data_IF_005081561739
#
_entry.id   IF_005081561739
#
_cell.length_a   1.000
_cell.length_b   1.000
_cell.length_c   1.000
_cell.angle_alpha   90.00
_cell.angle_beta   90.00
_cell.angle_gamma   90.00
#
_symmetry.space_group_name_H-M   'P 1'
#
loop_
_entity.id
_entity.type
_entity.pdbx_description
1 polymer ?
#
# COMPACT_ATOMS: atom_id res chain seq x y z
N UNK A 1 7.69 -10.12 19.70
CA UNK A 1 7.81 -9.31 18.20
C UNK A 1 9.06 -9.59 17.72
N UNK A 2 9.13 -9.85 16.22
CA UNK A 2 10.58 -9.69 15.44
C UNK A 2 10.73 -8.40 14.75
N UNK A 3 11.93 -7.93 14.51
CA UNK A 3 12.00 -6.71 14.22
C UNK A 3 11.54 -6.21 13.19
N UNK A 4 12.49 -7.77 12.24
CA UNK A 4 12.86 -7.51 10.65
C UNK A 4 12.75 -8.99 10.36
N UNK A 5 11.87 -9.24 8.98
CA UNK A 5 12.52 -10.57 8.44
C UNK A 5 13.64 -10.68 7.39
N UNK A 6 14.68 -10.88 7.31
CA UNK A 6 15.23 -10.32 6.23
C UNK A 6 16.36 -11.89 5.41
N UNK A 7 16.38 -12.89 6.28
CA UNK A 7 16.34 -14.41 5.64
C UNK A 7 15.30 -15.33 6.42
N UNK A 8 15.84 -16.59 5.64
CA UNK A 8 15.22 -17.74 5.90
C UNK A 8 14.74 -17.90 6.96
N UNK A 9 16.11 -18.45 7.66
CA UNK A 9 15.75 -18.83 9.22
C UNK A 9 15.05 -18.12 10.18
N UNK A 10 15.22 -16.69 10.05
CA UNK A 10 14.27 -15.51 10.98
C UNK A 10 13.08 -15.90 10.48
N UNK A 11 12.75 -16.09 8.93
CA UNK A 11 11.14 -16.16 8.67
C UNK A 11 10.41 -17.63 9.53
N UNK A 12 11.43 -18.90 9.29
CA UNK A 12 10.90 -20.25 9.37
C UNK A 12 10.41 -20.07 10.81
N UNK A 13 11.81 -19.53 11.61
CA UNK A 13 10.94 -19.30 12.94
C UNK A 13 9.69 -18.82 13.66
N UNK A 14 10.23 -17.33 13.01
CA UNK A 14 8.72 -16.93 13.01
C UNK A 14 7.32 -17.82 12.68
N UNK A 15 7.81 -18.11 11.69
CA UNK A 15 5.81 -18.99 11.10
C UNK A 15 6.01 -20.26 11.87
N UNK A 16 7.01 -20.73 12.72
CA UNK A 16 6.54 -22.18 13.71
C UNK A 16 6.23 -21.50 14.44
N UNK A 17 6.79 -20.01 15.39
CA UNK A 17 6.08 -19.35 16.67
C UNK A 17 4.58 -19.12 16.40
N UNK A 18 4.49 -18.70 15.06
CA UNK A 18 3.06 -18.44 15.11
C UNK A 18 2.03 -19.79 14.65
N UNK A 19 2.64 -20.43 14.09
CA UNK A 19 1.80 -21.66 14.50
C UNK A 19 1.64 -22.75 16.05
N UNK A 20 2.49 -22.60 16.66
CA UNK A 20 2.08 -22.72 17.84
C UNK A 20 1.61 -21.98 18.88
N UNK A 21 0.62 -21.21 18.19
CA UNK A 21 -0.51 -20.16 19.14
C UNK A 21 0.14 -18.62 18.95
N UNK A 22 1.32 -18.12 19.25
CA UNK A 22 1.64 -17.13 19.18
C UNK A 22 1.75 -16.12 18.35
N UNK A 23 1.02 -14.69 18.80
CA UNK A 23 1.10 -13.74 17.99
C UNK A 23 2.28 -13.32 17.74
N UNK A 24 2.56 -13.51 16.49
CA UNK A 24 3.80 -13.07 15.83
C UNK A 24 3.48 -11.38 15.01
N UNK A 25 4.25 -10.18 15.16
CA UNK A 25 4.34 -9.47 14.26
C UNK A 25 5.93 -8.73 14.48
N UNK A 26 5.78 -9.15 12.75
CA UNK A 26 7.44 -8.47 11.82
C UNK A 26 7.45 -7.80 10.64
N UNK A 27 8.14 -7.27 10.36
CA UNK A 27 8.12 -6.46 8.85
C UNK A 27 8.98 -7.05 8.13
N UNK A 28 8.51 -6.87 6.80
CA UNK A 28 9.55 -7.18 5.32
C UNK A 28 9.47 -5.61 4.58
N UNK A 29 10.29 -5.91 3.75
CA UNK A 29 10.78 -4.64 2.88
C UNK A 29 10.52 -5.14 1.08
N UNK A 30 9.01 -4.99 1.05
CA UNK A 30 8.12 -5.34 -0.21
C UNK A 30 7.40 -4.05 -0.64
N UNK A 31 7.04 -4.48 -1.27
CA UNK A 31 6.60 -2.60 -2.09
C UNK A 31 4.56 -2.76 -2.50
N UNK A 32 4.33 -3.77 -2.03
CA UNK A 32 2.70 -3.99 -1.46
C UNK A 32 2.66 -5.57 -0.65
N UNK A 33 1.71 -5.48 -0.49
CA UNK A 33 0.99 -6.18 0.82
C UNK A 33 0.96 -8.24 -0.22
N UNK A 34 0.28 -8.10 -1.41
CA UNK A 34 0.44 -9.36 -1.79
C UNK A 34 1.90 -9.71 -2.33
N UNK A 35 2.48 -9.11 -2.84
CA UNK A 35 4.22 -9.10 -3.12
C UNK A 35 4.95 -9.88 -1.67
N UNK A 36 4.64 -9.24 -0.58
CA UNK A 36 4.99 -9.80 0.58
C UNK A 36 5.17 -11.84 0.71
N UNK A 37 3.55 -12.28 0.50
CA UNK A 37 3.60 -13.56 0.05
C UNK A 37 4.50 -14.32 -0.58
N UNK A 38 4.59 -13.90 -2.08
CA UNK A 38 5.67 -14.23 -3.08
C UNK A 38 7.23 -13.77 -2.31
N UNK A 39 7.24 -12.88 -1.88
CA UNK A 39 8.44 -12.51 -0.94
C UNK A 39 9.22 -13.97 0.23
N UNK A 40 7.99 -14.48 0.87
CA UNK A 40 8.18 -15.25 1.78
C UNK A 40 8.44 -16.47 1.41
N UNK A 41 7.71 -17.04 0.23
CA UNK A 41 7.61 -18.21 -0.72
C UNK A 41 9.46 -18.22 -1.71
N UNK A 42 9.74 -17.09 -2.20
CA UNK A 42 11.28 -16.97 -2.54
C UNK A 42 12.09 -16.97 -1.28
N UNK A 43 11.63 -16.67 0.06
CA UNK A 43 12.91 -17.15 1.06
C UNK A 43 12.83 -18.65 1.42
N UNK A 44 11.85 -19.56 0.93
CA UNK A 44 11.74 -21.16 1.57
C UNK A 44 10.92 -21.33 2.25
N UNK A 45 10.00 -20.43 2.56
CA UNK A 45 8.73 -21.09 3.70
C UNK A 45 7.39 -21.47 2.93
N UNK A 46 7.00 -22.61 2.83
CA UNK A 46 6.36 -23.81 2.60
C UNK A 46 4.98 -22.93 1.97
N UNK A 47 4.33 -23.09 1.09
CA UNK A 47 3.31 -22.55 0.65
C UNK A 47 2.04 -22.45 2.03
N UNK A 48 1.87 -23.56 2.60
CA UNK A 48 1.19 -24.31 3.93
C UNK A 48 1.44 -23.62 5.01
N UNK A 49 2.41 -23.12 4.98
CA UNK A 49 2.65 -22.39 6.32
C UNK A 49 2.13 -21.31 6.66
N UNK A 50 2.78 -20.29 4.79
CA UNK A 50 2.17 -19.27 4.77
C UNK A 50 0.90 -18.87 5.15
N UNK A 51 -0.02 -19.80 4.23
CA UNK A 51 -1.37 -20.18 4.60
C UNK A 51 -2.36 -20.38 5.98
N UNK A 52 -1.39 -21.35 6.85
CA UNK A 52 -1.29 -21.12 8.13
C UNK A 52 -1.25 -20.37 9.20
N UNK A 53 -0.31 -19.56 8.65
CA UNK A 53 0.41 -18.48 9.83
C UNK A 53 0.15 -17.16 9.33
N UNK A 54 0.09 -16.82 8.28
CA UNK A 54 -0.01 -15.18 7.99
C UNK A 54 -1.55 -14.66 8.05
N UNK A 55 -1.89 -14.24 9.29
CA UNK A 55 -3.27 -13.44 9.10
C UNK A 55 -3.72 -12.45 8.60
N UNK A 56 -2.57 -11.56 8.33
CA UNK A 56 -2.93 -10.12 8.37
C UNK A 56 -1.33 -9.50 7.78
N UNK A 57 -1.41 -9.02 6.05
CA UNK A 57 -0.12 -8.21 5.80
C UNK A 57 -0.46 -6.74 5.53
N UNK A 58 0.47 -5.52 6.06
CA UNK A 58 0.20 -4.35 6.10
C UNK A 58 1.78 -4.07 5.05
N UNK A 59 0.72 -3.11 3.88
CA UNK A 59 2.15 -2.51 3.33
C UNK A 59 1.82 -0.87 3.40
N UNK A 60 2.36 -0.05 3.82
CA UNK A 60 2.70 1.21 4.14
C UNK A 60 3.44 2.41 3.69
N UNK A 61 2.93 3.65 2.87
CA UNK A 61 3.69 4.70 2.35
C UNK A 61 3.26 5.50 2.91
N UNK A 62 4.70 6.61 3.07
CA UNK A 62 4.31 7.95 3.78
C UNK A 62 4.66 8.81 2.96
N UNK A 63 3.60 9.50 2.83
CA UNK A 63 3.41 10.85 1.49
C UNK A 63 3.45 12.05 2.35
N UNK A 64 3.80 13.17 1.70
CA UNK A 64 3.68 14.50 2.45
C UNK A 64 2.42 15.06 2.07
N UNK A 65 1.96 15.94 3.42
CA UNK A 65 0.55 16.52 3.93
C UNK A 65 0.71 18.04 2.48
N UNK A 66 0.00 18.47 1.96
CA UNK A 66 -0.08 19.27 1.43
C UNK A 66 0.05 20.70 2.55
N UNK A 67 0.83 22.20 2.50
CA UNK A 67 0.73 23.22 3.72
C UNK A 67 -0.55 23.64 3.38
N UNK A 68 -1.33 23.56 4.59
CA UNK A 68 -2.56 24.43 4.70
C UNK A 68 -2.48 26.04 4.11
N UNK A 69 -1.19 26.49 4.47
CA UNK A 69 -1.06 28.37 4.31
C UNK A 69 -1.20 28.36 2.94
N UNK A 70 -0.37 27.20 2.04
CA UNK A 70 -0.05 27.90 0.78
C UNK A 70 -0.53 27.04 -0.28
N UNK A 71 -1.57 25.95 0.06
CA UNK A 71 -2.50 25.12 -0.44
C UNK A 71 -2.77 26.04 -1.71
N UNK A 72 -3.24 25.42 -2.85
CA UNK A 72 -3.85 26.29 -3.77
C UNK A 72 -4.18 25.35 -4.88
N UNK A 73 -5.50 25.75 -5.31
CA UNK A 73 -6.09 24.83 -6.87
C UNK A 73 -5.44 24.41 -8.24
N UNK A 74 -5.03 22.81 -8.49
CA UNK A 74 -4.12 23.11 -9.75
C UNK A 74 -4.92 22.35 -11.09
N UNK A 75 -4.78 22.87 -11.84
CA UNK A 75 -5.61 22.59 -13.06
C UNK A 75 -5.27 21.17 -13.63
N UNK A 76 -5.35 20.08 -13.46
CA UNK A 76 -4.58 18.83 -14.36
C UNK A 76 -5.66 18.55 -14.98
N UNK A 77 -5.49 18.09 -16.97
CA UNK A 77 -5.95 17.74 -17.37
C UNK A 77 -6.68 16.33 -17.37
N UNK A 78 -7.74 16.40 -17.70
CA UNK A 78 -8.71 14.64 -17.55
C UNK A 78 -8.04 13.74 -18.05
N UNK A 79 -7.56 13.72 -18.78
CA UNK A 79 -6.45 12.09 -19.31
C UNK A 79 -5.47 12.30 -18.24
N UNK A 80 -5.02 12.88 -17.54
CA UNK A 80 -3.81 12.49 -17.01
C UNK A 80 -4.51 12.32 -15.45
N UNK A 81 -5.26 12.59 -15.13
CA UNK A 81 -6.27 12.16 -13.93
C UNK A 81 -6.94 10.76 -13.91
N UNK A 82 -7.49 10.36 -15.61
CA UNK A 82 -7.57 8.79 -15.85
C UNK A 82 -6.33 8.14 -16.13
N UNK A 83 -5.69 8.76 -16.64
CA UNK A 83 -4.13 7.48 -16.70
C UNK A 83 -4.05 7.43 -14.76
N UNK A 84 -3.64 7.88 -13.91
CA UNK A 84 -3.63 8.30 -12.67
C UNK A 84 -4.35 7.22 -11.69
N UNK A 85 -5.44 6.99 -12.51
CA UNK A 85 -6.51 6.02 -11.66
C UNK A 85 -8.34 6.57 -11.49
N UNK A 86 -8.28 7.62 -11.68
CA UNK A 86 -9.70 8.23 -11.30
C UNK A 86 -10.37 7.43 -12.39
N UNK A 87 -11.77 7.75 -12.33
CA UNK A 87 -13.54 7.61 -13.33
C UNK A 87 -12.95 8.56 -14.09
N UNK A 88 -13.73 8.64 -15.11
CA UNK A 88 -13.99 9.65 -16.12
C UNK A 88 -14.57 10.73 -15.64
N UNK A 89 -16.37 10.29 -14.68
CA UNK A 89 -17.27 11.13 -13.91
C UNK A 89 -16.32 12.11 -12.70
N UNK A 90 -14.95 10.86 -11.89
CA UNK A 90 -14.58 11.64 -10.67
C UNK A 90 -13.24 12.64 -11.22
N UNK A 91 -12.76 12.35 -12.38
CA UNK A 91 -11.95 13.08 -12.85
C UNK A 91 -12.36 14.25 -13.63
N UNK A 92 -13.51 14.47 -14.44
CA UNK A 92 -14.09 15.70 -14.52
C UNK A 92 -14.22 16.87 -13.01
N UNK A 93 -14.94 16.49 -12.29
CA UNK A 93 -15.44 16.98 -11.08
C UNK A 93 -13.93 17.49 -9.84
N UNK A 94 -13.16 16.30 -10.20
CA UNK A 94 -12.19 16.71 -9.19
C UNK A 94 -11.39 18.01 -8.99
N UNK A 95 -10.63 18.58 -7.95
CA UNK A 95 -10.13 19.70 -7.54
C UNK A 95 -8.89 19.10 -6.89
N UNK A 96 -7.65 18.88 -7.50
CA UNK A 96 -6.70 18.62 -7.62
C UNK A 96 -5.65 19.86 -7.00
N UNK A 97 -4.72 19.41 -5.90
CA UNK A 97 -4.42 20.74 -5.11
C UNK A 97 -2.75 20.97 -5.07
N UNK A 98 -1.77 21.28 -5.34
CA UNK A 98 -0.91 21.74 -4.94
C UNK A 98 -0.32 22.87 -3.87
N UNK A 99 1.15 22.99 -3.31
CA UNK A 99 2.11 23.73 -2.37
C UNK A 99 2.67 24.69 -3.35
N UNK A 100 2.35 26.43 -3.36
CA UNK A 100 3.47 26.94 -4.24
C UNK A 100 4.57 27.06 -3.23
N UNK A 101 4.47 26.81 -2.00
CA UNK A 101 5.79 27.17 -1.35
C UNK A 101 5.38 28.39 -0.56
N UNK A 102 5.90 28.19 1.30
CA UNK A 102 5.62 29.56 1.89
C UNK A 102 6.88 29.13 2.95
N UNK A 103 7.43 30.42 3.83
CA UNK A 103 7.76 30.47 5.05
C UNK A 103 7.25 29.40 5.50
N UNK A 104 5.73 29.11 6.03
CA UNK A 104 5.59 28.34 7.31
C UNK A 104 5.43 26.80 7.00
N UNK A 105 6.21 26.50 5.73
CA UNK A 105 6.64 25.40 5.04
C UNK A 105 7.55 24.91 4.89
N UNK A 106 8.68 26.14 5.14
CA UNK A 106 10.31 26.12 4.41
C UNK A 106 10.29 26.33 2.77
N UNK A 107 9.34 26.66 2.26
CA UNK A 107 9.20 26.80 0.52
C UNK A 107 9.27 25.65 0.04
N UNK A 108 8.49 24.44 1.05
CA UNK A 108 8.24 23.18 0.40
C UNK A 108 7.16 22.51 -0.37
N UNK A 109 6.15 23.53 0.28
CA UNK A 109 4.80 23.31 -0.05
C UNK A 109 3.64 21.94 0.19
N UNK A 110 4.73 21.38 1.31
CA UNK A 110 4.47 20.49 2.14
C UNK A 110 4.61 20.73 3.64
N UNK A 111 3.45 20.29 4.49
CA UNK A 111 3.86 20.40 6.35
C UNK A 111 3.21 19.15 6.59
N UNK A 112 4.30 18.20 7.19
CA UNK A 112 3.49 17.10 7.90
C UNK A 112 3.73 15.92 6.59
N UNK A 113 3.26 14.85 7.88
CA UNK A 113 2.53 13.67 6.72
C UNK A 113 1.70 12.88 6.94
N UNK A 114 0.86 12.16 5.93
CA UNK A 114 -0.22 11.54 6.59
C UNK A 114 0.18 9.88 5.94
N UNK A 115 0.13 8.86 6.48
CA UNK A 115 -0.03 7.46 5.88
C UNK A 115 -1.09 7.06 4.96
N UNK A 116 -0.53 5.88 4.11
CA UNK A 116 -1.62 5.22 3.05
C UNK A 116 -1.23 3.48 3.46
N UNK A 117 -2.28 3.10 3.91
CA UNK A 117 -2.29 1.68 4.14
C UNK A 117 -2.76 0.63 3.45
N UNK A 118 -2.52 0.10 2.58
CA UNK A 118 -2.81 -1.11 1.87
C UNK A 118 -2.66 -2.60 3.15
N UNK A 119 -3.89 -3.12 2.95
CA UNK A 119 -4.71 -3.87 4.40
C UNK A 119 -5.17 -5.71 3.63
N UNK A 120 -4.22 -6.37 3.71
CA UNK A 120 -4.84 -8.11 2.98
C UNK A 120 -4.38 -8.99 3.94
N UNK A 121 -5.95 -8.60 4.61
CA UNK A 121 -6.52 -9.95 5.75
C UNK A 121 -6.19 -10.91 4.48
N UNK A 122 -5.27 -12.03 4.81
CA UNK A 122 -5.81 -13.45 3.84
C UNK A 122 -7.22 -14.62 4.67
N UNK A 123 -7.56 -14.09 3.73
CA UNK A 123 -9.05 -14.90 3.78
C UNK A 123 -8.99 -16.23 3.16
N UNK A 124 -9.51 -17.06 3.27
CA UNK A 124 -9.39 -18.61 2.66
C UNK A 124 -9.44 -18.93 1.23
N UNK A 125 -10.05 -17.91 0.82
CA UNK A 125 -9.98 -17.74 -0.72
C UNK A 125 -8.52 -17.34 -1.27
N UNK A 126 -7.66 -16.47 -0.58
CA UNK A 126 -6.52 -16.01 -0.67
C UNK A 126 -5.50 -17.08 -0.47
N UNK A 127 -6.22 -17.85 1.32
CA UNK A 127 -4.74 -18.98 1.20
C UNK A 127 -5.06 -20.28 0.12
N UNK A 128 -6.13 -20.65 -0.21
CA UNK A 128 -6.20 -21.47 -1.11
C UNK A 128 -5.45 -21.18 -2.59
N UNK A 129 -5.30 -19.42 -3.02
CA UNK A 129 -4.51 -19.28 -3.99
C UNK A 129 -3.09 -19.14 -3.89
N UNK A 130 -2.76 -19.29 -2.75
CA UNK A 130 -1.01 -19.35 -1.90
C UNK A 130 -0.93 -20.84 -1.79
N UNK A 131 -1.33 -22.06 -1.95
CA UNK A 131 -1.44 -23.23 -1.97
C UNK A 131 -1.32 -23.93 -3.37
N UNK A 132 -2.38 -22.88 -4.14
CA UNK A 132 -2.16 -23.53 -5.47
C UNK A 132 -1.09 -22.73 -6.55
N UNK A 133 0.36 -22.21 -5.44
CA UNK A 133 1.13 -21.34 -6.57
C UNK A 133 0.43 -20.16 -7.16
N UNK A 134 -0.32 -19.05 -6.82
CA UNK A 134 -0.41 -18.03 -7.31
C UNK A 134 0.49 -17.16 -7.69
N UNK A 135 0.27 -15.89 -8.14
CA UNK A 135 1.42 -14.77 -8.92
C UNK A 135 0.61 -13.86 -7.84
N UNK A 136 1.87 -12.42 -7.47
CA UNK A 136 1.00 -11.65 -6.42
C UNK A 136 0.11 -10.94 -7.31
N UNK A 137 -0.02 -10.72 -8.56
CA UNK A 137 -0.90 -9.71 -9.44
C UNK A 137 -2.09 -10.74 -9.53
N UNK A 138 -1.82 -12.02 -9.34
CA UNK A 138 -3.69 -12.80 -9.03
C UNK A 138 -4.14 -12.57 -7.46
N UNK A 139 -3.42 -12.77 -6.65
CA UNK A 139 -3.39 -12.45 -5.41
C UNK A 139 -4.07 -11.43 -4.98
N UNK A 140 -3.56 -10.12 -5.66
CA UNK A 140 -3.97 -8.79 -5.78
C UNK A 140 -5.22 -8.65 -6.34
N UNK A 141 -5.14 -9.44 -7.63
CA UNK A 141 -6.66 -8.74 -8.32
C UNK A 141 -7.79 -9.51 -7.53
N UNK A 142 -7.45 -10.64 -7.03
CA UNK A 142 -8.30 -11.01 -5.60
C UNK A 142 -8.89 -10.51 -4.22
N UNK A 143 -7.63 -10.33 -3.85
CA UNK A 143 -7.65 -8.90 -2.92
C UNK A 143 -8.45 -7.74 -3.38
N UNK A 144 -9.08 -7.38 -3.92
CA UNK A 144 -8.50 -6.00 -4.19
C UNK A 144 -10.68 -6.59 -4.50
N UNK A 145 -11.47 -7.33 -5.17
CA UNK A 145 -12.20 -7.71 -5.24
C UNK A 145 -13.03 -8.20 -4.14
N UNK A 146 -12.12 -8.85 -3.06
CA UNK A 146 -12.59 -8.91 -1.45
C UNK A 146 -12.57 -7.85 -1.06
N UNK A 147 -12.34 -6.71 -1.36
CA UNK A 147 -12.09 -5.62 -0.38
C UNK A 147 -11.12 -4.76 -0.32
N UNK A 148 -9.94 -5.42 -0.69
CA UNK A 148 -8.42 -4.49 -0.42
C UNK A 148 -8.53 -3.24 -1.25
N UNK A 149 -8.32 -2.00 -0.69
CA UNK A 149 -7.86 -0.83 -1.54
C UNK A 149 -6.67 -1.07 -1.64
N UNK A 150 -5.98 -0.70 -3.05
CA UNK A 150 -3.98 -0.46 -3.13
C UNK A 150 -3.98 0.51 -2.31
N UNK A 151 -2.75 0.92 -2.54
CA UNK A 151 -2.03 1.78 -1.90
C UNK A 151 -2.02 3.26 -2.88
N UNK A 152 -2.63 3.09 -4.33
CA UNK A 152 -2.59 3.78 -5.59
C UNK A 152 -4.36 4.42 -4.91
N UNK A 153 -4.91 3.36 -4.74
CA UNK A 153 -6.62 3.50 -4.62
C UNK A 153 -7.05 4.60 -2.97
N UNK A 154 -5.92 4.45 -2.07
CA UNK A 154 -6.18 4.56 -1.07
C UNK A 154 -5.39 6.68 -1.41
N UNK A 155 -3.98 6.47 -2.19
CA UNK A 155 -3.85 7.86 -2.71
C UNK A 155 -4.96 8.65 -3.11
N UNK A 156 -5.27 8.13 -4.34
CA UNK A 156 -6.33 9.08 -4.92
C UNK A 156 -7.52 9.71 -4.36
N UNK A 157 -7.73 8.74 -2.81
CA UNK A 157 -8.91 9.11 -2.34
C UNK A 157 -8.05 10.34 -1.24
N UNK A 158 -7.08 10.26 -1.08
CA UNK A 158 -6.50 11.57 -0.39
C UNK A 158 -6.16 12.77 -1.09
N UNK A 159 -5.93 12.63 -2.50
CA UNK A 159 -6.36 13.44 -3.28
C UNK A 159 -7.89 14.42 -3.47
N UNK A 160 -8.56 13.50 -3.55
CA UNK A 160 -10.08 13.72 -3.75
C UNK A 160 -10.37 14.70 -2.48
N UNK A 161 -9.39 14.32 -0.99
CA UNK A 161 -9.67 15.21 0.10
C UNK A 161 -8.78 16.57 0.59
N UNK A 162 -8.09 16.76 -0.89
CA UNK A 162 -7.04 18.20 -1.12
C UNK A 162 -6.18 17.42 0.28
N UNK A 163 -5.63 16.95 0.53
CA UNK A 163 -4.60 16.79 2.09
C UNK A 163 -3.09 16.40 1.18
N UNK A 164 -2.67 15.67 0.32
CA UNK A 164 -1.29 15.20 -0.62
C UNK A 164 -1.82 15.75 -1.68
N UNK A 165 -0.90 15.82 -2.57
CA UNK A 165 -1.17 16.00 -4.32
C UNK A 165 -0.41 14.81 -4.89
N UNK A 166 -0.62 14.79 -6.41
CA UNK A 166 -0.74 14.20 -7.66
C UNK A 166 0.58 13.89 -7.68
N UNK A 167 1.40 14.92 -7.28
CA UNK A 167 2.97 14.37 -7.38
C UNK A 167 3.54 13.32 -6.08
N UNK A 168 2.93 13.64 -5.24
CA UNK A 168 3.39 13.10 -4.00
C UNK A 168 2.80 11.24 -4.20
N UNK A 169 1.50 10.85 -4.93
CA UNK A 169 1.06 9.92 -4.84
C UNK A 169 1.85 8.68 -5.63
N UNK A 170 2.48 9.49 -6.99
CA UNK A 170 3.14 9.25 -8.12
C UNK A 170 4.08 8.59 -7.24
N UNK A 171 4.93 9.28 -6.69
CA UNK A 171 6.32 9.36 -6.11
C UNK A 171 6.51 8.20 -5.17
N UNK A 172 5.32 7.80 -4.70
CA UNK A 172 5.41 6.79 -3.14
C UNK A 172 4.67 5.57 -3.55
N UNK A 173 3.86 5.55 -4.93
CA UNK A 173 3.29 4.36 -5.10
C UNK A 173 2.95 4.18 -6.42
N UNK A 174 3.06 2.75 -6.81
CA UNK A 174 3.64 2.46 -7.87
C UNK A 174 2.20 2.53 -8.96
N UNK A 175 2.27 2.45 -10.35
CA UNK A 175 1.03 1.79 -10.89
C UNK A 175 0.32 0.93 -10.51
N UNK A 176 -0.76 0.40 -10.47
CA UNK A 176 -1.57 -0.63 -10.41
C UNK A 176 -1.76 -1.24 -11.88
#
# INVERSE_FOLDING_TARGET
MVGEIRDFETAEISVKAALTGHLVLSTLHTNDAPSTVSRLLNMGIEPFLVAASVVLIASQRLTRKLCESCKEEETVPVPALVQLGFSEEEAATIKCFRGRGCPACNNSGYRGRIALYEILPLKDELKEMVLEGASADELKKTAVRLGMRTLRMIGLSKIKMGVTSIEEIVRVTYGD
#
